data_IF_742377617296
#
_entry.id   IF_742377617296
#
_cell.length_a   1.000
_cell.length_b   1.000
_cell.length_c   1.000
_cell.angle_alpha   90.00
_cell.angle_beta   90.00
_cell.angle_gamma   90.00
#
_symmetry.space_group_name_H-M   'P 1'
#
loop_
_entity.id
_entity.type
_entity.pdbx_description
1 polymer ?
#
# COMPACT_ATOMS: atom_id res chain seq x y z
N UNK A 1 27.11 -10.70 38.13
CA UNK A 1 27.50 -12.10 37.50
C UNK A 1 26.89 -13.40 38.09
N UNK A 2 26.05 -13.75 37.47
CA UNK A 2 26.14 -14.40 36.22
C UNK A 2 25.37 -14.59 35.21
N UNK A 3 25.40 -14.33 33.77
CA UNK A 3 25.64 -15.11 32.49
C UNK A 3 24.59 -16.12 32.69
N UNK A 4 23.58 -16.48 31.88
CA UNK A 4 23.10 -17.36 31.09
C UNK A 4 22.68 -17.01 29.76
N UNK A 5 24.16 -17.27 29.17
CA UNK A 5 24.42 -17.80 27.37
C UNK A 5 24.36 -19.36 27.31
N UNK A 6 23.41 -19.82 26.59
CA UNK A 6 23.56 -21.06 25.86
C UNK A 6 22.87 -20.99 24.66
N UNK A 7 24.06 -20.65 23.59
CA UNK A 7 23.53 -21.32 22.50
C UNK A 7 23.05 -22.49 22.16
N UNK A 8 21.97 -22.82 21.75
CA UNK A 8 21.45 -23.70 20.85
C UNK A 8 21.54 -23.82 19.70
N UNK A 9 22.77 -24.11 18.88
CA UNK A 9 22.71 -24.76 17.91
C UNK A 9 22.73 -26.06 17.56
N UNK A 10 21.66 -26.40 16.48
CA UNK A 10 22.15 -27.28 15.41
C UNK A 10 20.76 -27.80 14.47
N UNK A 11 20.95 -27.85 13.46
CA UNK A 11 21.26 -28.65 11.61
C UNK A 11 19.75 -29.45 11.84
N UNK A 12 19.06 -29.04 10.92
CA UNK A 12 17.82 -29.89 10.48
C UNK A 12 18.10 -29.72 8.75
N UNK A 13 19.08 -30.94 8.59
CA UNK A 13 18.93 -31.21 7.14
C UNK A 13 18.46 -32.50 6.59
N UNK A 14 16.90 -32.03 5.87
CA UNK A 14 17.14 -33.37 4.70
C UNK A 14 17.24 -34.81 5.02
N UNK A 15 15.49 -34.80 4.73
CA UNK A 15 14.70 -35.80 3.73
C UNK A 15 13.69 -35.32 2.97
N UNK A 16 13.35 -35.05 1.59
CA UNK A 16 12.87 -35.93 0.89
C UNK A 16 12.26 -36.68 0.84
N UNK A 17 10.72 -36.20 0.40
CA UNK A 17 9.58 -36.98 -0.54
C UNK A 17 9.49 -36.11 -1.44
N UNK A 18 9.47 -37.10 -2.93
CA UNK A 18 9.38 -37.35 -4.05
C UNK A 18 8.02 -37.09 -4.50
N UNK A 19 7.56 -35.91 -5.11
CA UNK A 19 6.02 -36.06 -5.67
C UNK A 19 6.73 -36.22 -7.26
N UNK A 20 6.28 -37.21 -7.70
CA UNK A 20 6.55 -37.51 -8.96
C UNK A 20 5.79 -36.65 -10.08
N UNK A 21 6.58 -36.19 -11.17
CA UNK A 21 6.21 -35.51 -12.40
C UNK A 21 4.91 -36.66 -13.39
N UNK A 22 4.06 -35.97 -13.69
CA UNK A 22 3.00 -36.54 -14.14
C UNK A 22 3.03 -35.51 -15.43
N UNK A 23 3.78 -35.26 -16.85
CA UNK A 23 3.97 -34.52 -17.98
C UNK A 23 2.49 -34.85 -18.37
N UNK A 24 1.97 -33.54 -18.51
CA UNK A 24 0.22 -33.68 -19.08
C UNK A 24 0.96 -33.12 -20.32
N UNK A 25 0.58 -33.67 -21.25
CA UNK A 25 1.01 -33.27 -23.18
C UNK A 25 0.26 -32.40 -23.26
N UNK A 26 0.54 -31.32 -24.03
CA UNK A 26 -0.33 -30.03 -25.06
C UNK A 26 -1.18 -30.62 -25.88
N UNK A 27 -2.87 -30.84 -25.51
CA UNK A 27 -3.60 -31.38 -26.68
C UNK A 27 -3.66 -30.04 -27.59
N UNK A 28 -3.54 -30.24 -28.75
CA UNK A 28 -3.58 -29.45 -29.75
C UNK A 28 -4.94 -29.32 -30.10
N UNK A 29 -5.62 -28.12 -30.12
CA UNK A 29 -7.13 -28.71 -30.58
C UNK A 29 -7.16 -28.55 -32.03
N UNK A 30 -7.60 -29.93 -33.18
CA UNK A 30 -7.56 -30.12 -34.32
C UNK A 30 -8.91 -28.90 -34.70
N UNK A 31 -8.80 -28.56 -35.83
CA UNK A 31 -8.98 -28.06 -36.86
C UNK A 31 -10.65 -28.04 -37.31
N UNK A 32 -11.76 -27.60 -36.51
CA UNK A 32 -12.72 -27.62 -37.01
C UNK A 32 -13.71 -26.46 -38.19
N UNK A 33 -13.91 -26.72 -39.45
CA UNK A 33 -14.69 -26.18 -40.37
C UNK A 33 -15.40 -24.79 -40.02
N UNK A 34 -14.72 -24.08 -40.84
CA UNK A 34 -15.72 -22.77 -41.13
C UNK A 34 -16.88 -23.00 -41.21
N UNK A 35 -18.15 -21.89 -40.38
CA UNK A 35 -19.06 -22.10 -40.91
C UNK A 35 -19.35 -20.38 -41.35
N UNK A 36 -19.99 -20.45 -41.98
CA UNK A 36 -19.89 -18.91 -42.69
C UNK A 36 -21.33 -18.51 -42.01
N UNK A 37 -21.37 -17.80 -40.59
CA UNK A 37 -22.64 -16.84 -40.67
C UNK A 37 -22.51 -15.83 -41.07
N UNK A 38 -22.78 -15.75 -42.22
CA UNK A 38 -23.17 -14.68 -43.10
C UNK A 38 -24.75 -13.89 -42.40
N UNK A 39 -24.26 -12.52 -42.10
CA UNK A 39 -25.45 -11.18 -42.10
C UNK A 39 -25.81 -11.05 -40.34
N UNK A 40 -25.56 -10.25 -39.71
CA UNK A 40 -25.99 -8.49 -39.21
C UNK A 40 -24.97 -8.28 -39.48
N UNK A 41 -24.74 -6.64 -40.53
CA UNK A 41 -24.40 -5.73 -40.87
C UNK A 41 -24.65 -4.68 -39.29
N UNK A 42 -23.59 -5.06 -38.45
CA UNK A 42 -23.69 -4.14 -37.15
C UNK A 42 -23.41 -2.26 -37.48
N UNK A 43 -24.82 -1.95 -37.96
CA UNK A 43 -25.05 -0.84 -37.61
C UNK A 43 -24.16 0.11 -37.02
N UNK A 44 -23.67 1.14 -37.44
CA UNK A 44 -22.75 2.51 -37.49
C UNK A 44 -21.93 2.56 -35.98
N UNK A 45 -20.91 1.59 -36.06
CA UNK A 45 -19.70 2.03 -34.59
C UNK A 45 -19.46 3.48 -34.62
N UNK A 46 -20.47 4.17 -33.80
CA UNK A 46 -20.07 5.46 -33.28
C UNK A 46 -18.67 5.88 -33.42
N UNK A 47 -18.27 6.54 -34.07
CA UNK A 47 -16.70 6.57 -34.11
C UNK A 47 -16.29 8.26 -32.86
N UNK A 48 -17.27 8.92 -32.66
CA UNK A 48 -16.80 9.91 -31.84
C UNK A 48 -16.20 9.59 -30.74
N UNK A 49 -14.93 10.46 -30.45
CA UNK A 49 -14.27 10.46 -29.03
C UNK A 49 -13.48 9.41 -29.67
N UNK A 50 -13.05 8.53 -30.80
CA UNK A 50 -12.29 7.63 -30.96
C UNK A 50 -11.02 8.36 -31.95
N UNK A 51 -10.18 8.79 -30.86
CA UNK A 51 -9.02 9.74 -31.94
C UNK A 51 -8.07 8.62 -31.74
N UNK A 52 -7.52 8.47 -32.95
CA UNK A 52 -6.45 7.75 -32.71
C UNK A 52 -4.81 8.44 -32.92
N UNK A 53 -5.08 9.91 -32.75
CA UNK A 53 -3.70 10.52 -32.65
C UNK A 53 -3.72 10.80 -31.29
N UNK A 54 -3.35 10.54 -29.94
CA UNK A 54 -3.13 11.25 -28.94
C UNK A 54 -1.41 11.62 -28.86
N UNK A 55 -0.79 12.38 -29.31
CA UNK A 55 0.45 13.06 -29.38
C UNK A 55 0.63 13.40 -27.83
N UNK A 56 0.21 13.64 -26.75
CA UNK A 56 0.10 13.85 -25.45
C UNK A 56 0.12 12.63 -24.39
N UNK A 57 -0.05 11.36 -25.29
CA UNK A 57 0.31 9.99 -24.70
C UNK A 57 1.93 9.71 -24.20
N UNK A 58 1.79 9.65 -23.17
CA UNK A 58 2.74 9.17 -22.80
C UNK A 58 3.00 8.04 -23.17
N UNK A 59 4.53 7.57 -23.60
CA UNK A 59 4.54 5.95 -23.97
C UNK A 59 5.25 5.39 -22.79
N UNK A 60 4.63 4.20 -22.86
CA UNK A 60 4.55 2.88 -21.43
C UNK A 60 6.01 2.55 -21.31
N UNK A 61 6.99 2.62 -22.08
CA UNK A 61 8.12 2.81 -21.12
C UNK A 61 9.00 3.84 -20.47
N UNK A 62 8.23 4.92 -20.64
CA UNK A 62 8.46 6.13 -20.12
C UNK A 62 8.11 6.32 -18.53
N UNK A 63 6.57 5.43 -18.46
CA UNK A 63 5.90 5.38 -17.77
C UNK A 63 6.48 4.25 -16.30
N UNK A 64 7.31 3.32 -17.01
CA UNK A 64 7.59 2.60 -16.24
C UNK A 64 9.58 2.50 -15.41
N UNK A 65 9.98 3.70 -16.31
CA UNK A 65 11.28 4.58 -15.86
C UNK A 65 10.56 5.19 -14.61
N UNK A 66 10.19 5.80 -14.73
CA UNK A 66 9.83 6.84 -13.51
C UNK A 66 8.56 5.86 -11.93
N UNK A 67 8.43 4.62 -12.63
CA UNK A 67 7.90 3.49 -11.34
C UNK A 67 8.91 3.46 -10.72
N UNK A 68 9.86 2.99 -11.74
CA UNK A 68 11.35 2.13 -11.58
C UNK A 68 12.45 2.66 -10.34
N UNK A 69 12.21 4.20 -11.12
CA UNK A 69 12.73 4.97 -10.04
C UNK A 69 12.18 5.63 -8.64
N UNK A 70 10.84 5.33 -8.90
CA UNK A 70 10.07 5.90 -7.43
C UNK A 70 10.00 4.45 -6.78
N UNK A 71 9.99 3.47 -7.02
CA UNK A 71 10.13 1.98 -6.44
C UNK A 71 11.92 1.90 -5.53
N UNK A 72 12.66 2.70 -6.29
CA UNK A 72 14.38 2.56 -5.49
C UNK A 72 13.98 3.38 -4.47
N UNK A 73 13.21 4.63 -4.06
CA UNK A 73 13.53 5.33 -3.00
C UNK A 73 13.19 4.53 -1.86
N UNK A 74 13.97 4.83 -0.69
CA UNK A 74 13.27 4.43 1.00
C UNK A 74 11.79 4.33 1.32
N UNK A 75 11.28 3.51 1.14
CA UNK A 75 9.95 3.69 1.74
C UNK A 75 9.17 2.82 2.98
N UNK A 76 8.68 3.26 3.67
CA UNK A 76 8.22 2.41 4.96
C UNK A 76 6.71 2.25 5.11
N UNK A 77 6.55 1.27 6.08
CA UNK A 77 4.89 1.12 6.53
C UNK A 77 4.41 1.50 7.74
N UNK A 78 3.19 2.15 7.25
CA UNK A 78 2.59 2.62 8.59
C UNK A 78 2.46 1.16 9.34
N UNK A 79 2.98 1.21 10.73
CA UNK A 79 2.74 0.05 11.98
C UNK A 79 1.24 0.04 11.64
N UNK A 80 0.63 0.97 12.10
CA UNK A 80 -0.74 0.99 12.08
C UNK A 80 -1.76 0.88 11.34
N UNK A 81 -1.41 1.43 9.81
CA UNK A 81 -2.03 1.20 8.65
C UNK A 81 -2.34 -0.27 8.09
N UNK A 82 -1.07 -0.88 8.40
CA UNK A 82 -0.75 -2.22 7.38
C UNK A 82 -1.98 -3.58 7.39
N UNK A 83 -2.03 -3.31 8.54
CA UNK A 83 -3.41 -4.31 8.73
C UNK A 83 -4.48 -3.83 7.46
N UNK A 84 -5.08 -2.20 7.59
CA UNK A 84 -5.90 -2.38 6.64
C UNK A 84 -5.67 -1.82 5.39
N UNK A 85 -4.95 -1.17 5.15
CA UNK A 85 -3.96 -0.89 3.51
C UNK A 85 -2.73 -1.56 3.70
N UNK A 86 -2.67 -2.73 3.13
CA UNK A 86 -1.60 -3.60 2.75
C UNK A 86 -0.53 -2.99 2.02
N UNK A 87 -1.49 -2.11 0.96
CA UNK A 87 -0.29 -1.49 -0.04
C UNK A 87 0.20 -0.27 -0.39
N UNK A 88 -0.15 0.23 0.65
CA UNK A 88 0.00 2.30 1.14
C UNK A 88 1.27 2.27 1.86
N UNK A 89 1.73 2.66 1.14
CA UNK A 89 3.75 2.72 1.42
C UNK A 89 3.70 4.96 1.76
N UNK A 90 4.80 4.75 2.51
CA UNK A 90 5.07 6.24 2.99
C UNK A 90 6.83 6.48 2.47
N UNK A 91 6.85 7.71 1.84
CA UNK A 91 8.32 8.30 1.25
C UNK A 91 8.56 9.43 2.91
N UNK A 92 9.75 9.61 3.12
CA UNK A 92 9.97 10.25 4.21
C UNK A 92 9.52 12.14 3.71
N UNK A 93 8.39 12.29 5.17
CA UNK A 93 7.96 13.86 5.19
C UNK A 93 8.81 14.85 4.59
N UNK A 94 9.84 14.96 4.96
CA UNK A 94 10.85 15.90 4.49
C UNK A 94 10.87 15.97 2.40
N UNK A 95 10.52 14.87 2.14
CA UNK A 95 10.40 15.19 0.46
C UNK A 95 9.15 15.54 0.13
N UNK A 96 8.86 16.09 -1.12
CA UNK A 96 7.79 16.36 -1.96
C UNK A 96 7.70 15.99 -3.14
N UNK A 97 6.66 16.37 -3.71
CA UNK A 97 6.57 15.61 -5.28
C UNK A 97 7.54 16.33 -6.08
N UNK A 98 7.94 18.13 -5.78
CA UNK A 98 8.35 18.79 -6.36
C UNK A 98 10.27 18.21 -6.70
N UNK A 99 10.80 18.17 -5.08
CA UNK A 99 11.69 17.37 -4.58
C UNK A 99 12.23 15.87 -5.39
N UNK A 100 11.04 15.37 -5.75
CA UNK A 100 11.42 13.72 -6.11
C UNK A 100 11.34 13.85 -7.69
N UNK A 101 10.47 14.78 -8.45
CA UNK A 101 11.08 15.13 -9.76
C UNK A 101 12.37 15.72 -10.30
N UNK A 102 12.98 16.80 -9.04
CA UNK A 102 14.78 17.35 -9.15
C UNK A 102 15.24 16.08 -9.46
N UNK A 103 15.30 15.02 -7.93
CA UNK A 103 16.02 14.05 -8.13
C UNK A 103 15.69 12.74 -9.04
N UNK A 104 14.53 12.60 -9.85
CA UNK A 104 14.42 11.93 -10.66
C UNK A 104 14.90 12.38 -12.05
N UNK A 105 15.33 14.13 -12.26
CA UNK A 105 15.53 14.68 -13.54
C UNK A 105 17.39 14.61 -13.46
N UNK A 106 17.86 14.53 -11.94
CA UNK A 106 19.11 14.35 -11.44
C UNK A 106 19.60 13.06 -12.33
N UNK A 107 18.82 12.18 -11.59
CA UNK A 107 19.29 10.74 -12.41
C UNK A 107 19.07 10.52 -14.20
N UNK A 108 18.43 10.81 -14.57
CA UNK A 108 18.07 10.46 -15.90
C UNK A 108 19.36 11.16 -16.69
N UNK A 109 19.93 12.83 -16.01
CA UNK A 109 21.07 12.99 -16.65
C UNK A 109 22.03 12.35 -16.44
N UNK A 110 22.23 11.89 -15.20
CA UNK A 110 23.51 10.70 -14.86
C UNK A 110 23.05 9.77 -15.95
N UNK A 111 21.83 9.20 -17.13
CA UNK A 111 21.91 7.91 -17.56
C UNK A 111 21.92 8.60 -18.67
N UNK A 112 22.28 10.02 -19.53
CA UNK A 112 21.97 10.31 -20.51
C UNK A 112 20.16 10.26 -21.27
N UNK A 113 19.34 10.24 -20.31
CA UNK A 113 17.88 9.93 -20.60
C UNK A 113 17.02 11.23 -20.40
N UNK A 114 16.31 11.35 -21.63
CA UNK A 114 15.78 12.86 -21.71
C UNK A 114 14.69 12.42 -20.71
N UNK A 115 14.25 13.15 -19.00
CA UNK A 115 13.28 13.15 -17.93
C UNK A 115 11.45 13.23 -19.09
N UNK A 116 10.25 12.83 -18.08
CA UNK A 116 9.48 13.10 -18.26
C UNK A 116 8.96 14.78 -17.31
N UNK A 117 8.56 15.24 -18.36
CA UNK A 117 7.59 16.61 -17.50
C UNK A 117 7.06 16.58 -16.32
N UNK A 118 7.24 17.77 -14.99
CA UNK A 118 6.81 17.30 -13.74
C UNK A 118 5.21 17.29 -13.51
N UNK A 119 4.50 17.76 -14.78
CA UNK A 119 3.13 17.44 -14.90
C UNK A 119 2.69 15.55 -14.75
N UNK A 120 3.77 15.35 -16.21
CA UNK A 120 3.76 13.53 -16.60
C UNK A 120 4.00 13.02 -15.64
N UNK A 121 5.32 13.37 -14.50
CA UNK A 121 5.61 12.66 -13.61
C UNK A 121 4.30 12.64 -12.24
N UNK A 122 4.12 13.93 -11.81
CA UNK A 122 3.09 14.04 -10.83
C UNK A 122 1.85 12.91 -11.28
N UNK A 123 1.30 13.03 -12.51
CA UNK A 123 0.08 12.18 -12.71
C UNK A 123 0.56 10.62 -12.71
N UNK A 124 1.61 10.09 -13.06
CA UNK A 124 1.96 8.56 -12.70
C UNK A 124 2.22 8.78 -11.15
N UNK A 125 2.74 9.36 -10.54
CA UNK A 125 3.18 9.64 -9.03
C UNK A 125 1.80 9.42 -8.53
N UNK A 126 0.58 9.98 -8.49
CA UNK A 126 -1.00 9.64 -8.07
C UNK A 126 -1.58 8.86 -8.72
N UNK A 127 -0.97 8.02 -10.09
CA UNK A 127 -1.56 6.41 -10.72
C UNK A 127 -1.21 5.55 -10.36
N UNK A 128 0.24 5.21 -10.02
CA UNK A 128 0.87 4.66 -10.58
C UNK A 128 1.41 3.86 -9.35
N UNK A 129 1.19 4.02 -8.11
CA UNK A 129 1.62 3.66 -6.56
C UNK A 129 0.54 4.73 -5.64
N UNK A 130 0.36 3.64 -4.41
CA UNK A 130 0.09 3.90 -3.38
C UNK A 130 0.56 4.85 -2.19
N UNK A 131 1.48 5.91 -3.02
CA UNK A 131 2.41 6.62 -2.49
C UNK A 131 2.34 7.68 -1.75
N UNK A 132 2.47 8.07 -0.24
CA UNK A 132 2.05 9.21 0.79
C UNK A 132 3.29 9.45 1.46
N UNK A 133 3.13 10.58 1.86
CA UNK A 133 4.23 11.75 2.24
C UNK A 133 4.34 11.64 3.59
N UNK A 134 4.96 10.97 4.64
CA UNK A 134 4.63 11.11 6.20
C UNK A 134 3.87 10.08 6.59
N UNK A 135 3.96 9.78 7.99
CA UNK A 135 2.72 8.62 8.14
C UNK A 135 1.42 9.55 8.87
N UNK A 136 0.17 9.16 8.81
CA UNK A 136 -0.41 9.56 9.95
C UNK A 136 -0.17 9.61 11.24
N UNK A 137 -0.10 10.75 12.10
CA UNK A 137 -0.03 10.73 13.30
C UNK A 137 -1.11 9.85 14.42
N UNK A 138 -0.61 8.42 14.91
CA UNK A 138 -1.93 8.22 15.92
C UNK A 138 -2.04 9.73 16.86
N UNK A 139 -3.11 9.90 16.86
CA UNK A 139 -4.43 11.23 17.35
C UNK A 139 -4.49 10.26 18.88
N UNK A 140 -3.35 10.71 19.35
CA UNK A 140 -3.39 10.59 20.78
C UNK A 140 -4.18 11.60 21.88
N UNK A 141 -5.21 11.09 22.81
CA UNK A 141 -5.56 11.78 23.54
C UNK A 141 -4.82 12.85 24.74
N UNK A 142 -5.03 13.93 24.73
CA UNK A 142 -3.67 14.28 25.66
C UNK A 142 -3.54 13.85 27.35
N UNK A 143 -4.52 13.25 27.93
CA UNK A 143 -4.57 12.60 28.88
C UNK A 143 -4.34 11.79 28.94
N UNK A 144 -4.45 10.58 28.08
CA UNK A 144 -4.23 9.17 27.67
C UNK A 144 -2.49 9.02 27.52
N UNK A 145 -2.42 10.68 26.60
CA UNK A 145 -0.20 10.15 26.80
C UNK A 145 -0.01 10.79 28.47
N UNK A 146 -0.52 11.81 29.02
CA UNK A 146 0.05 12.28 30.38
C UNK A 146 0.10 11.35 31.16
N UNK A 147 -1.27 10.07 30.92
CA UNK A 147 -1.32 9.40 31.97
C UNK A 147 -0.46 7.85 31.62
N UNK A 148 -0.12 7.80 30.37
CA UNK A 148 1.14 6.87 29.92
C UNK A 148 2.80 7.41 30.65
N UNK A 149 2.88 9.17 30.63
CA UNK A 149 4.02 9.15 30.81
C UNK A 149 4.12 9.21 32.37
N UNK A 150 3.54 9.41 32.79
CA UNK A 150 3.19 9.69 34.50
C UNK A 150 3.28 8.24 34.74
N UNK A 151 2.88 7.07 34.45
CA UNK A 151 2.98 5.35 34.54
C UNK A 151 4.55 5.24 34.15
N UNK A 152 5.16 5.35 33.04
CA UNK A 152 6.52 5.25 33.24
C UNK A 152 7.59 5.71 34.14
N UNK A 153 6.95 7.40 34.35
CA UNK A 153 7.46 7.70 35.74
C UNK A 153 7.58 7.28 37.04
N UNK A 154 6.71 6.63 37.66
CA UNK A 154 6.14 6.00 38.81
C UNK A 154 5.49 4.58 38.42
N UNK A 155 5.86 3.56 38.23
CA UNK A 155 4.85 2.09 38.08
C UNK A 155 4.74 1.76 38.70
N UNK A 156 4.16 1.49 40.01
CA UNK A 156 4.08 1.51 41.17
C UNK A 156 2.66 2.31 41.86
N UNK A 157 2.60 3.84 40.81
CA UNK A 157 1.63 4.15 41.37
C UNK A 157 0.16 3.83 41.08
N UNK A 158 -0.28 3.29 42.08
CA UNK A 158 -1.63 2.58 41.69
C UNK A 158 -2.97 3.76 41.40
N UNK A 159 -2.59 5.12 41.89
CA UNK A 159 -3.60 5.91 41.17
C UNK A 159 -4.18 6.27 39.78
N UNK A 160 -2.60 6.26 39.31
CA UNK A 160 -2.33 6.56 38.03
C UNK A 160 -3.27 5.78 37.36
N UNK A 161 -3.07 4.21 37.60
CA UNK A 161 -3.74 3.29 36.59
C UNK A 161 -5.14 2.76 37.08
N UNK A 162 -5.31 3.44 38.22
CA UNK A 162 -6.76 3.11 37.99
C UNK A 162 -8.11 4.73 37.65
N UNK A 163 -7.12 5.85 37.35
CA UNK A 163 -7.65 7.06 36.71
C UNK A 163 -7.62 6.39 35.28
N UNK A 164 -6.59 6.06 35.09
CA UNK A 164 -6.86 5.56 33.68
C UNK A 164 -7.33 4.30 32.86
N UNK A 165 -8.16 3.64 34.46
CA UNK A 165 -8.76 2.72 33.95
C UNK A 165 -9.98 3.19 33.97
N UNK A 166 -10.75 4.34 35.09
CA UNK A 166 -12.12 5.05 34.71
C UNK A 166 -11.89 5.62 33.24
N UNK A 167 -11.09 6.36 32.91
CA UNK A 167 -11.22 7.10 31.66
C UNK A 167 -11.26 6.53 30.50
N UNK A 168 -11.11 5.34 30.70
CA UNK A 168 -11.09 3.95 29.60
C UNK A 168 -12.62 3.63 29.74
N UNK A 169 -13.02 3.45 30.49
CA UNK A 169 -14.25 2.73 30.60
C UNK A 169 -15.55 4.55 30.70
N UNK A 170 -14.69 4.86 30.86
CA UNK A 170 -15.90 6.03 30.30
C UNK A 170 -16.16 6.64 28.98
N UNK A 171 -14.98 6.50 28.41
CA UNK A 171 -14.72 6.22 26.89
C UNK A 171 -16.10 5.41 25.96
N UNK A 172 -14.96 4.29 26.34
CA UNK A 172 -15.93 2.74 26.11
C UNK A 172 -17.38 3.00 26.00
N UNK A 173 -18.20 3.50 27.34
CA UNK A 173 -19.43 3.55 27.51
C UNK A 173 -19.99 4.59 26.70
N UNK A 174 -19.31 5.77 26.24
CA UNK A 174 -19.32 6.67 25.33
C UNK A 174 -20.01 6.51 24.03
N UNK A 175 -18.56 5.41 23.33
CA UNK A 175 -18.53 4.91 21.87
C UNK A 175 -19.75 4.14 21.51
N UNK A 176 -20.02 3.32 22.87
CA UNK A 176 -20.97 1.71 23.09
C UNK A 176 -22.38 2.82 22.59
N UNK A 177 -22.79 3.65 23.35
CA UNK A 177 -23.96 4.69 23.30
C UNK A 177 -24.27 5.45 21.80
N UNK A 178 -23.25 5.43 21.34
CA UNK A 178 -23.05 6.72 20.31
C UNK A 178 -23.51 5.37 18.99
N UNK A 179 -22.99 4.09 18.94
CA UNK A 179 -23.08 3.00 18.23
C UNK A 179 -24.73 2.96 18.69
N UNK A 180 -25.20 2.43 19.62
CA UNK A 180 -26.53 2.63 19.92
C UNK A 180 -28.24 3.50 18.90
N UNK A 181 -27.13 4.87 19.29
CA UNK A 181 -28.00 5.65 18.21
C UNK A 181 -28.03 6.14 17.28
N UNK A 182 -26.69 5.04 16.68
CA UNK A 182 -26.76 4.99 14.78
C UNK A 182 -27.57 3.46 14.54
N UNK A 183 -27.39 2.49 15.29
CA UNK A 183 -28.45 1.42 14.86
C UNK A 183 -29.95 0.99 15.28
N UNK A 184 -30.50 2.48 16.05
CA UNK A 184 -31.82 2.77 16.40
C UNK A 184 -32.54 2.94 15.33
N UNK A 185 -32.21 3.65 14.36
CA UNK A 185 -32.99 4.40 13.46
C UNK A 185 -33.00 3.08 12.25
N UNK A 186 -32.02 1.99 12.30
CA UNK A 186 -32.22 0.60 11.17
C UNK A 186 -33.51 -0.27 11.40
N UNK A 187 -33.66 -0.31 12.79
CA UNK A 187 -34.91 -1.14 13.37
C UNK A 187 -36.04 -0.54 13.34
N UNK A 188 -36.41 0.67 12.86
CA UNK A 188 -38.61 1.08 12.69
C UNK A 188 -38.15 1.20 11.05
#
# INVERSE_FOLDING_TARGET
MESCRTNLFENFNHEQEELVYTELQPVQPSTSSSVEINGIQNINEHKRGKHGNRPNKLPDGKKQEVLDFLDSLPKYWSHYTRRHNPNRFFLSPALTQNKLHELYVEKCASQAVEPVSNRMFSEIFVTGRNYHFGQPSLDTYKTCDSFEMESKGCPLDQNIKLERELHLRKAEAAQLNMKQDLEAPKNQ
#
